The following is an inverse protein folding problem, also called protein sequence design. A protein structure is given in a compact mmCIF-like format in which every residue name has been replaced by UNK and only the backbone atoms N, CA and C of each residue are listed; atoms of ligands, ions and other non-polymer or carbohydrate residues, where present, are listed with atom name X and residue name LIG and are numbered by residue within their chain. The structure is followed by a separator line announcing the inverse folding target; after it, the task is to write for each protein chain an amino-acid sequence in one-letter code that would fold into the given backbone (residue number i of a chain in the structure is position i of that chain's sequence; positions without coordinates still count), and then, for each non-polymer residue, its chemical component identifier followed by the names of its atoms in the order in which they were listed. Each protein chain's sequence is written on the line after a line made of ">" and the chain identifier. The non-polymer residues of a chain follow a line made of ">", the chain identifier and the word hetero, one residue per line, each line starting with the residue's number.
data_IF_116907664525
#
_entry.id   IF_116907664525
#
_cell.length_a   1.000
_cell.length_b   1.000
_cell.length_c   1.000
_cell.angle_alpha   90.00
_cell.angle_beta   90.00
_cell.angle_gamma   90.00
#
_symmetry.space_group_name_H-M   'P 1'
#
loop_
_entity.id
_entity.type
_entity.pdbx_description
1 polymer ?
#
# COMPACT_ATOMS: atom_id res chain seq x y z
N UNK A 1 -26.84 -0.95 -0.71
CA UNK A 1 -25.59 -0.64 -0.50
C UNK A 1 -23.99 -1.63 0.15
N UNK A 2 -23.45 -2.21 -0.41
CA UNK A 2 -22.64 -2.86 0.10
C UNK A 2 -21.20 -1.73 0.70
N UNK A 3 -21.18 -2.39 1.95
CA UNK A 3 -20.30 -1.32 2.79
C UNK A 3 -19.38 -2.06 2.35
N UNK A 4 -18.38 -1.77 1.67
CA UNK A 4 -16.83 -1.74 1.71
C UNK A 4 -16.80 -2.78 3.02
N UNK A 5 -16.09 -3.88 3.06
CA UNK A 5 -15.19 -3.88 4.15
C UNK A 5 -14.50 -3.55 4.84
N UNK A 6 -14.10 -3.03 5.36
CA UNK A 6 -13.04 -2.15 5.88
C UNK A 6 -12.02 -2.74 6.26
N UNK A 7 -11.34 -3.29 4.97
CA UNK A 7 -10.12 -4.65 5.14
C UNK A 7 -8.99 -3.86 3.96
N UNK A 8 -8.24 -4.39 4.73
CA UNK A 8 -6.80 -4.45 3.43
C UNK A 8 -7.03 -5.85 2.95
N UNK A 9 -6.63 -5.81 2.15
CA UNK A 9 -6.70 -7.61 1.23
C UNK A 9 -5.10 -7.38 -0.01
N UNK A 10 -4.26 -8.43 0.76
CA UNK A 10 -3.15 -8.52 0.30
C UNK A 10 -2.61 -9.82 -0.67
N UNK A 11 -2.67 -10.05 -1.93
CA UNK A 11 -2.12 -11.13 -2.76
C UNK A 11 -0.96 -11.00 -2.83
N UNK A 12 -0.37 -11.94 -2.51
CA UNK A 12 0.70 -12.88 -1.93
C UNK A 12 1.20 -13.98 -3.04
N UNK A 13 2.67 -14.02 -3.78
CA UNK A 13 2.27 -15.40 -4.43
C UNK A 13 3.77 -16.53 -3.45
N UNK A 14 3.67 -17.19 -2.92
CA UNK A 14 5.04 -18.04 -2.82
C UNK A 14 5.09 -18.87 -3.48
N UNK A 15 6.66 -17.94 -4.23
CA UNK A 15 7.33 -18.88 -4.95
C UNK A 15 7.56 -20.12 -4.33
N UNK A 16 8.28 -21.21 -4.97
CA UNK A 16 9.36 -22.26 -5.09
C UNK A 16 10.38 -21.92 -3.87
N UNK A 17 10.53 -20.98 -3.52
CA UNK A 17 11.69 -20.50 -2.28
C UNK A 17 11.28 -20.05 -1.15
N UNK A 18 10.01 -20.12 -0.96
CA UNK A 18 9.28 -19.53 0.10
C UNK A 18 9.38 -17.90 0.17
N UNK A 19 9.85 -17.39 -0.64
CA UNK A 19 9.52 -15.64 -0.99
C UNK A 19 8.10 -15.30 -1.32
N UNK A 20 7.25 -14.74 -0.42
CA UNK A 20 6.13 -14.14 -0.90
C UNK A 20 6.68 -12.99 -1.70
N UNK A 21 6.26 -13.22 -3.13
CA UNK A 21 5.94 -11.84 -4.39
C UNK A 21 4.42 -11.29 -4.08
N UNK A 22 4.40 -9.67 -3.84
CA UNK A 22 3.03 -9.59 -3.67
C UNK A 22 2.82 -9.31 -4.84
N UNK A 23 1.29 -9.26 -5.01
CA UNK A 23 0.98 -8.53 -6.51
C UNK A 23 0.68 -7.60 -6.28
N UNK A 24 0.45 -6.75 -7.67
CA UNK A 24 0.29 -4.98 -7.82
C UNK A 24 -1.15 -5.15 -7.14
N UNK A 25 -1.35 -3.79 -6.25
CA UNK A 25 -2.77 -3.59 -5.80
C UNK A 25 -3.24 -3.14 -6.74
N UNK A 26 -4.82 -2.81 -6.88
CA UNK A 26 -5.93 -2.00 -7.86
C UNK A 26 -5.09 -0.87 -7.93
N UNK A 27 -4.84 -0.31 -6.86
CA UNK A 27 -4.09 1.56 -6.58
C UNK A 27 -3.02 1.82 -7.58
N UNK A 28 -2.09 0.57 -7.48
CA UNK A 28 -0.96 0.89 -8.45
C UNK A 28 -1.07 0.06 -9.67
N UNK A 29 -2.07 -0.67 -10.10
CA UNK A 29 -1.86 -1.07 -11.61
C UNK A 29 -2.98 0.43 -11.98
N UNK A 30 -4.13 0.87 -11.25
CA UNK A 30 -4.76 1.99 -11.91
C UNK A 30 -3.23 3.53 -11.72
N UNK A 31 -2.71 3.71 -11.11
CA UNK A 31 -1.42 4.69 -11.00
C UNK A 31 -0.92 4.54 -11.97
N UNK A 32 -0.33 2.83 -12.75
CA UNK A 32 1.04 2.77 -13.31
C UNK A 32 0.22 3.04 -14.91
N UNK A 33 -1.07 2.60 -14.64
CA UNK A 33 -2.09 2.74 -16.42
C UNK A 33 -1.91 4.19 -16.51
N UNK A 34 -2.41 5.18 -15.57
CA UNK A 34 -2.34 6.71 -15.58
C UNK A 34 -1.01 7.22 -15.90
N UNK A 35 -0.13 6.48 -15.53
CA UNK A 35 1.46 7.11 -16.02
C UNK A 35 1.66 6.76 -17.17
N UNK A 36 1.70 5.32 -17.56
CA UNK A 36 1.86 4.85 -19.12
C UNK A 36 0.64 5.69 -20.08
N UNK A 37 -0.37 5.99 -19.69
CA UNK A 37 -1.49 6.83 -20.49
C UNK A 37 -0.99 8.13 -20.85
N UNK A 38 -0.08 8.43 -19.96
CA UNK A 38 0.47 9.85 -20.01
C UNK A 38 1.79 10.27 -21.30
N UNK A 39 2.15 9.07 -21.59
CA UNK A 39 3.63 8.74 -22.55
C UNK A 39 2.88 8.61 -23.96
N UNK A 40 3.70 9.45 -25.00
CA UNK A 40 3.25 8.81 -26.47
C UNK A 40 2.95 7.22 -27.04
N UNK A 41 2.16 6.85 -27.05
CA UNK A 41 1.93 5.50 -27.48
C UNK A 41 1.68 4.71 -26.33
N UNK A 42 0.95 5.34 -25.16
CA UNK A 42 1.11 4.84 -23.95
C UNK A 42 -0.27 3.92 -23.57
N UNK A 43 -1.40 4.29 -24.56
CA UNK A 43 -1.95 3.00 -24.98
C UNK A 43 -2.32 1.93 -24.83
N UNK A 44 -1.32 1.59 -25.65
CA UNK A 44 -0.99 0.10 -26.19
C UNK A 44 -0.16 -0.54 -25.17
N UNK A 45 0.90 0.34 -24.48
CA UNK A 45 1.82 0.02 -23.33
C UNK A 45 0.68 -0.38 -21.65
N UNK A 46 0.01 0.39 -21.93
CA UNK A 46 -0.88 0.54 -20.55
C UNK A 46 -1.82 -0.56 -20.80
N UNK A 47 -2.24 -1.52 -21.71
CA UNK A 47 -3.06 -2.49 -22.50
C UNK A 47 -2.24 -4.05 -22.22
N UNK A 48 -0.78 -3.78 -22.65
CA UNK A 48 0.10 -4.34 -22.10
C UNK A 48 0.49 -5.13 -21.24
N UNK A 49 0.34 -4.06 -20.37
CA UNK A 49 0.79 -4.03 -19.04
C UNK A 49 -0.61 -4.69 -17.91
N UNK A 50 -1.49 -4.06 -18.41
CA UNK A 50 -2.47 -4.77 -17.48
C UNK A 50 -2.89 -6.34 -18.12
N UNK A 51 -2.88 -6.44 -19.77
CA UNK A 51 -2.80 -8.34 -19.91
C UNK A 51 -1.80 -9.07 -19.49
N UNK A 52 -0.37 -8.46 -18.98
CA UNK A 52 0.82 -9.31 -17.86
C UNK A 52 0.54 -9.31 -17.04
N UNK A 53 -0.47 -8.59 -16.40
CA UNK A 53 -0.31 -8.43 -15.04
C UNK A 53 -1.84 -9.82 -15.00
N UNK A 54 -2.56 -9.81 -15.29
CA UNK A 54 -3.39 -11.07 -15.62
C UNK A 54 -3.31 -12.32 -15.63
N UNK A 55 -2.41 -12.41 -16.87
CA UNK A 55 -1.63 -13.89 -17.34
C UNK A 55 -0.70 -14.24 -16.39
N UNK A 56 -0.51 -13.01 -16.03
CA UNK A 56 0.39 -13.39 -14.73
C UNK A 56 -0.54 -14.24 -12.99
N UNK A 57 -1.15 -13.37 -12.89
CA UNK A 57 -2.47 -13.57 -11.72
C UNK A 57 -2.86 -14.98 -12.52
N UNK A 58 -3.67 -15.30 -13.30
CA UNK A 58 -4.01 -16.59 -14.12
C UNK A 58 -3.11 -17.50 -14.06
N UNK A 59 -1.79 -17.32 -14.33
CA UNK A 59 -0.85 -18.67 -13.96
C UNK A 59 -0.20 -18.50 -12.71
N UNK A 60 -0.49 -18.20 -11.22
CA UNK A 60 -0.05 -17.58 -10.75
C UNK A 60 -1.25 -18.11 -9.39
N UNK A 61 -2.25 -18.20 -9.78
CA UNK A 61 -4.11 -18.11 -9.06
C UNK A 61 -3.73 -19.56 -7.90
N UNK A 62 -3.09 -20.72 -8.22
CA UNK A 62 -3.11 -21.81 -7.30
C UNK A 62 -1.98 -21.53 -6.62
N UNK A 63 -1.12 -20.52 -6.76
CA UNK A 63 0.26 -20.12 -5.52
C UNK A 63 -0.50 -18.92 -4.74
N UNK A 64 -1.64 -18.46 -5.30
CA UNK A 64 -2.26 -17.12 -4.47
C UNK A 64 -2.47 -17.22 -2.74
N UNK A 65 -1.96 -16.93 -2.05
CA UNK A 65 -2.19 -17.18 -0.44
C UNK A 65 -2.61 -15.40 -0.08
N UNK A 66 -3.95 -15.11 -0.14
CA UNK A 66 -4.70 -14.22 0.38
C UNK A 66 -4.58 -14.24 1.72
N UNK A 67 -4.28 -12.59 2.20
CA UNK A 67 -4.06 -12.37 3.73
C UNK A 67 -5.05 -11.03 3.77
N UNK A 68 -5.74 -11.10 4.77
CA UNK A 68 -6.74 -9.56 5.20
C UNK A 68 -6.61 -9.64 6.09
N UNK A 69 -6.40 -7.84 6.70
CA UNK A 69 -5.99 -6.94 7.40
C UNK A 69 -7.36 -6.12 7.57
N UNK A 70 -7.77 -6.09 8.83
CA UNK A 70 -8.91 -4.76 9.95
C UNK A 70 -8.40 -3.40 8.90
N UNK A 71 -8.79 -2.70 8.53
CA UNK A 71 -8.55 -1.46 8.82
C UNK A 71 -9.42 -0.51 9.86
N UNK A 72 -8.46 0.04 9.74
CA UNK A 72 -8.84 0.90 10.94
C UNK A 72 -8.62 2.85 10.37
N UNK A 73 -9.53 3.41 10.07
CA UNK A 73 -9.24 5.16 10.08
C UNK A 73 -7.92 5.99 10.93
N UNK A 74 -7.37 6.20 9.93
CA UNK A 74 -6.20 7.05 10.96
C UNK A 74 -6.96 8.24 11.47
N UNK A 75 -6.36 8.96 12.62
CA UNK A 75 -6.71 10.16 12.78
C UNK A 75 -5.88 10.96 12.91
N UNK A 76 -6.17 12.46 13.14
CA UNK A 76 -5.37 13.31 13.41
C UNK A 76 -4.35 13.28 14.40
N UNK A 77 -4.38 12.02 15.42
CA UNK A 77 -3.67 12.53 16.53
C UNK A 77 -2.83 11.23 16.45
N UNK A 78 -3.22 10.18 15.52
CA UNK A 78 -2.32 9.33 14.81
C UNK A 78 -0.78 9.90 13.86
N UNK A 79 -1.23 10.39 13.20
CA UNK A 79 -0.12 11.32 12.87
C UNK A 79 0.35 11.97 13.22
N UNK A 80 -0.30 12.91 14.14
CA UNK A 80 0.84 13.66 14.77
C UNK A 80 2.22 12.80 15.82
N UNK A 81 1.40 11.74 16.33
CA UNK A 81 1.99 10.49 17.14
C UNK A 81 3.03 9.90 15.95
N UNK A 82 2.74 9.61 15.17
CA UNK A 82 3.55 8.76 13.85
C UNK A 82 4.66 9.82 13.17
N UNK A 83 4.19 11.04 13.54
CA UNK A 83 5.42 12.16 13.28
C UNK A 83 6.40 12.57 14.45
N UNK A 84 5.75 12.36 15.70
CA UNK A 84 6.97 12.90 16.62
C UNK A 84 7.92 11.69 16.74
N UNK A 85 7.50 10.07 16.16
CA UNK A 85 8.47 9.10 16.51
C UNK A 85 9.11 8.93 15.50
N UNK A 86 8.46 9.40 14.46
CA UNK A 86 9.49 9.22 12.77
C UNK A 86 10.37 10.63 12.84
N UNK A 87 9.96 11.36 13.76
CA UNK A 87 11.18 12.75 13.93
C UNK A 87 12.49 12.50 14.52
N UNK A 88 13.86 12.85 13.90
CA UNK A 88 14.82 12.36 14.71
C UNK A 88 15.57 14.09 14.90
N UNK A 89 16.57 14.30 15.96
CA UNK A 89 17.25 15.23 15.61
C UNK A 89 18.54 15.38 15.05
N UNK A 90 19.13 16.04 13.98
CA UNK A 90 20.23 16.21 13.41
C UNK A 90 21.06 17.30 13.23
N UNK A 91 22.10 17.44 13.18
CA UNK A 91 22.84 18.86 13.04
C UNK A 91 22.52 19.54 12.73
N UNK A 92 21.48 19.61 11.61
CA UNK A 92 20.28 20.75 10.78
C UNK A 92 19.25 20.79 11.18
N UNK A 93 18.89 20.11 12.09
CA UNK A 93 17.80 20.55 12.85
C UNK A 93 16.58 19.51 13.02
N UNK A 94 15.30 19.28 13.14
CA UNK A 94 14.76 18.06 13.15
C UNK A 94 14.33 17.26 12.09
N UNK A 95 14.83 16.18 11.42
CA UNK A 95 14.28 15.61 10.31
C UNK A 95 13.29 14.44 10.17
N UNK A 96 12.49 15.10 9.51
CA UNK A 96 11.00 13.53 9.38
C UNK A 96 11.64 11.68 8.17
N UNK A 97 11.84 11.32 9.04
CA UNK A 97 11.97 9.61 8.64
C UNK A 97 10.65 9.24 7.42
N UNK A 98 10.48 9.68 6.75
CA UNK A 98 9.14 9.54 5.81
C UNK A 98 8.81 8.13 5.84
N UNK A 99 9.74 7.13 5.63
CA UNK A 99 9.59 5.56 5.47
C UNK A 99 9.00 4.88 7.32
N UNK A 100 9.43 5.34 7.42
CA UNK A 100 9.37 5.25 9.32
C UNK A 100 7.92 5.97 9.76
N UNK A 101 7.55 7.24 8.97
CA UNK A 101 6.30 7.55 9.26
C UNK A 101 5.09 6.83 8.57
N UNK A 102 4.98 6.48 7.18
CA UNK A 102 4.48 5.43 6.45
C UNK A 102 4.01 4.42 7.42
N UNK A 103 5.35 3.63 7.76
CA UNK A 103 5.41 2.45 8.30
C UNK A 103 4.62 2.30 9.71
N UNK A 104 4.67 3.18 10.27
CA UNK A 104 4.12 3.49 11.79
C UNK A 104 2.30 3.50 11.49
N UNK A 105 2.22 4.43 10.47
CA UNK A 105 0.71 4.53 9.95
C UNK A 105 0.22 3.12 10.09
N UNK A 106 0.79 2.81 8.68
CA UNK A 106 0.52 1.60 8.06
C UNK A 106 0.17 0.50 9.12
N UNK A 107 0.67 0.14 10.54
CA UNK A 107 0.96 -0.44 11.27
C UNK A 107 -0.59 -0.46 12.28
N UNK A 108 -0.51 0.94 12.34
CA UNK A 108 -1.65 1.20 13.22
C UNK A 108 -3.01 1.36 12.92
N UNK A 109 -3.04 1.69 11.08
CA UNK A 109 -3.99 1.25 10.51
C UNK A 109 -4.70 -0.42 10.67
N UNK A 110 -3.88 -1.34 10.36
CA UNK A 110 -4.35 -2.71 10.50
C UNK A 110 -4.12 -3.17 12.04
N UNK A 111 -3.93 -2.39 12.95
CA UNK A 111 -4.13 -2.43 14.66
C UNK A 111 -2.86 -3.53 14.99
N UNK A 112 -1.74 -3.36 14.12
CA UNK A 112 -0.38 -4.06 14.43
C UNK A 112 0.53 -2.80 15.44
N UNK A 113 1.54 -3.47 16.27
CA UNK A 113 2.83 -2.77 16.56
C UNK A 113 3.63 -2.39 14.93
N UNK A 114 4.51 -1.26 15.33
CA UNK A 114 5.63 -1.22 14.57
C UNK A 114 6.64 -2.40 14.17
N UNK A 115 7.03 -3.34 15.31
CA UNK A 115 7.47 -4.46 15.07
C UNK A 115 7.01 -5.52 14.63
N UNK A 116 5.85 -5.52 15.09
CA UNK A 116 5.30 -6.38 14.40
C UNK A 116 4.99 -6.33 12.76
N UNK A 117 4.92 -5.46 12.64
CA UNK A 117 4.67 -4.81 10.85
C UNK A 117 5.89 -4.89 10.48
N UNK A 118 7.35 -4.82 11.29
CA UNK A 118 8.45 -4.72 10.40
C UNK A 118 8.78 -6.34 10.52
N UNK A 119 8.44 -6.97 11.07
CA UNK A 119 8.55 -8.66 10.78
C UNK A 119 8.01 -8.98 9.84
N UNK A 120 6.96 -8.53 8.85
CA UNK A 120 6.08 -8.84 7.60
C UNK A 120 7.34 -8.64 6.67
N UNK A 121 7.11 -9.11 5.43
CA UNK A 121 8.10 -9.24 4.09
C UNK A 121 8.07 -8.32 3.89
N UNK A 122 9.08 -7.61 3.52
CA UNK A 122 8.96 -6.40 2.67
C UNK A 122 8.50 -5.73 1.29
N UNK A 123 7.64 -6.82 0.93
CA UNK A 123 7.12 -6.72 -0.04
C UNK A 123 5.60 -6.60 0.08
N UNK A 124 5.00 -7.50 1.36
CA UNK A 124 4.15 -6.81 2.09
C UNK A 124 3.95 -5.97 2.78
N UNK A 125 4.98 -5.45 3.38
CA UNK A 125 5.01 -3.99 4.22
C UNK A 125 4.97 -3.02 3.19
N UNK A 126 5.45 -3.04 2.05
CA UNK A 126 5.05 -1.82 1.15
C UNK A 126 3.65 -2.09 0.73
N UNK A 127 3.15 -2.78 0.11
CA UNK A 127 2.05 -2.91 -0.71
C UNK A 127 0.86 -2.22 0.75
N UNK A 128 0.91 -2.63 2.44
CA UNK A 128 0.10 -2.16 3.04
C UNK A 128 0.22 -0.47 3.38
N UNK A 129 1.24 -0.27 3.37
CA UNK A 129 1.79 0.99 3.08
C UNK A 129 1.17 2.05 2.12
N UNK A 130 1.49 1.56 0.57
CA UNK A 130 0.63 2.27 -0.13
C UNK A 130 -0.56 2.21 -0.30
N UNK A 131 -1.38 1.04 -0.02
CA UNK A 131 -3.09 1.16 0.21
C UNK A 131 -3.69 1.99 1.15
N UNK A 132 -2.83 2.00 2.66
CA UNK A 132 -2.91 3.07 3.28
C UNK A 132 -3.29 4.63 3.07
N UNK A 133 -2.15 4.54 2.30
CA UNK A 133 -1.54 6.31 1.99
C UNK A 133 -2.77 6.20 0.75
N UNK A 134 -3.08 5.80 0.45
CA UNK A 134 -4.16 6.18 -0.86
C UNK A 134 -5.77 6.00 -0.69
N UNK A 135 -5.59 5.61 0.58
CA UNK A 135 -7.32 5.80 1.36
C UNK A 135 -6.88 7.41 2.50
N UNK A 136 -5.76 7.01 3.17
CA UNK A 136 -5.63 8.86 3.79
C UNK A 136 -5.51 10.13 2.73
N UNK A 137 -5.21 9.72 1.40
CA UNK A 137 -5.23 10.55 0.42
C UNK A 137 -7.24 10.69 -0.29
N UNK A 138 -7.33 9.45 -0.54
CA UNK A 138 -9.05 9.81 -0.80
C UNK A 138 -10.18 10.28 0.19
N UNK A 139 -9.83 9.83 1.80
CA UNK A 139 -10.39 10.10 2.74
C UNK A 139 -10.13 12.36 2.92
N UNK A 140 -8.95 13.02 2.37
CA UNK A 140 -8.57 14.27 2.03
C UNK A 140 -9.51 14.83 1.26
N UNK A 141 -9.53 14.08 -0.10
CA UNK A 141 -10.20 14.62 -1.17
C UNK A 141 -11.95 14.89 -0.87
N UNK A 142 -12.42 13.50 -0.23
CA UNK A 142 -13.66 13.68 0.16
C UNK A 142 -13.97 14.92 0.61
N UNK A 143 -12.78 15.29 1.96
CA UNK A 143 -13.31 16.35 2.51
C UNK A 143 -13.10 17.75 2.33
N UNK A 144 -12.73 17.91 0.97
CA UNK A 144 -11.87 19.00 0.12
C UNK A 144 -13.34 19.46 -0.99
N UNK A 145 -14.20 18.55 -1.36
CA UNK A 145 -14.96 18.84 -1.90
C UNK A 145 -16.63 18.97 -1.52
N UNK A 146 -16.36 18.93 -0.50
CA UNK A 146 -17.60 19.44 0.56
C UNK A 146 -17.23 20.77 0.85
#
# INVERSE_FOLDING_TARGET
>A
MVKALNRIVIETVTSKHGVPIVLPSRGEIEGNVAELRNVEGGENAAELWLQKVEERRAKVAHLIIRTEYSYREITERDRVNAREKATVMTPCGPKIHMEKMQGLLAAKAIGMTYEEFGALSPSVAKAIMLEVALRIRDEQNQYRSN
#
